data_IF_317940677621
#
_entry.id   IF_317940677621
#
_cell.length_a   1.000
_cell.length_b   1.000
_cell.length_c   1.000
_cell.angle_alpha   90.00
_cell.angle_beta   90.00
_cell.angle_gamma   90.00
#
_symmetry.space_group_name_H-M   'P 1'
#
loop_
_entity.id
_entity.type
_entity.pdbx_description
1 polymer ?
#
# COMPACT_ATOMS: atom_id res chain seq x y z
N UNK A 1 21.89 13.62 -20.61
CA UNK A 1 21.81 12.96 -18.73
C UNK A 1 20.23 12.20 -18.69
N UNK A 2 18.86 12.62 -19.02
CA UNK A 2 17.99 11.83 -19.28
C UNK A 2 18.13 10.70 -20.34
N UNK A 3 18.55 10.94 -21.00
CA UNK A 3 18.77 10.36 -22.85
C UNK A 3 19.74 9.03 -22.22
N UNK A 4 21.09 9.62 -21.74
CA UNK A 4 21.96 8.73 -21.36
C UNK A 4 21.68 7.46 -20.05
N UNK A 5 20.76 8.31 -18.82
CA UNK A 5 20.16 7.52 -18.26
C UNK A 5 19.37 6.59 -18.87
N UNK A 6 18.22 6.95 -19.52
CA UNK A 6 17.39 5.88 -20.34
C UNK A 6 18.09 4.60 -20.58
N UNK A 7 19.13 5.23 -21.72
CA UNK A 7 19.95 4.21 -22.72
C UNK A 7 20.80 2.99 -21.48
N UNK A 8 21.27 3.74 -20.34
CA UNK A 8 22.02 2.79 -19.66
C UNK A 8 20.78 2.22 -18.79
N UNK A 9 19.88 1.78 -18.14
CA UNK A 9 18.73 1.59 -18.12
C UNK A 9 18.04 0.09 -19.19
N UNK A 10 18.01 1.18 -20.37
CA UNK A 10 17.55 -0.16 -21.36
C UNK A 10 18.74 -1.17 -21.52
N UNK A 11 19.90 -0.82 -21.74
CA UNK A 11 20.93 -1.63 -21.48
C UNK A 11 20.67 -2.75 -20.38
N UNK A 12 20.22 -1.75 -19.53
CA UNK A 12 20.14 -3.30 -18.42
C UNK A 12 18.73 -3.50 -17.94
N UNK A 13 18.14 -3.72 -19.45
CA UNK A 13 16.50 -4.13 -19.31
C UNK A 13 15.92 -4.11 -19.12
N UNK A 14 15.33 -2.83 -18.56
CA UNK A 14 14.70 -1.56 -17.98
C UNK A 14 14.08 -1.03 -19.26
N UNK A 15 12.83 -0.62 -19.56
CA UNK A 15 12.37 -0.33 -20.78
C UNK A 15 11.14 0.88 -20.83
N UNK A 16 10.43 0.70 -19.48
CA UNK A 16 9.32 1.43 -18.90
C UNK A 16 10.00 2.98 -18.67
N UNK A 17 9.79 3.82 -19.06
CA UNK A 17 9.97 5.24 -19.03
C UNK A 17 8.65 6.16 -18.81
N UNK A 18 7.52 5.74 -18.91
CA UNK A 18 6.35 6.21 -18.94
C UNK A 18 5.87 7.44 -18.05
N UNK A 19 5.64 8.50 -18.41
CA UNK A 19 5.04 9.92 -17.78
C UNK A 19 4.61 9.66 -16.19
N UNK A 20 3.81 8.14 -16.07
CA UNK A 20 3.47 7.71 -14.77
C UNK A 20 4.45 6.79 -13.69
N UNK A 21 5.44 6.26 -14.27
CA UNK A 21 6.51 5.93 -13.31
C UNK A 21 7.48 7.34 -13.17
N UNK A 22 7.69 8.21 -14.05
CA UNK A 22 8.97 9.10 -14.07
C UNK A 22 8.67 10.30 -13.48
N UNK A 23 7.54 11.22 -13.14
CA UNK A 23 6.75 12.12 -12.88
C UNK A 23 6.77 11.92 -11.08
N UNK A 24 6.57 10.81 -10.83
CA UNK A 24 6.55 10.91 -9.00
C UNK A 24 7.77 10.50 -8.89
N UNK A 25 9.16 10.27 -9.63
CA UNK A 25 10.09 10.23 -8.95
C UNK A 25 11.23 11.51 -8.21
N UNK A 26 11.50 11.37 -6.86
CA UNK A 26 11.52 12.95 -6.17
C UNK A 26 13.37 13.00 -6.23
N UNK A 27 14.46 12.12 -6.82
CA UNK A 27 15.60 12.09 -7.15
C UNK A 27 16.27 10.76 -7.89
N UNK A 28 16.93 11.09 -8.33
CA UNK A 28 17.73 9.50 -9.46
C UNK A 28 18.90 10.00 -9.12
N UNK A 29 19.98 9.19 -8.45
CA UNK A 29 21.14 9.06 -8.21
C UNK A 29 21.82 8.45 -9.61
N UNK A 30 22.98 9.17 -10.49
CA UNK A 30 23.55 8.16 -11.18
C UNK A 30 25.34 8.55 -10.47
N UNK A 31 25.94 7.26 -11.14
CA UNK A 31 27.69 7.17 -10.78
C UNK A 31 28.04 7.01 -12.18
N UNK A 32 29.36 7.30 -12.43
CA UNK A 32 29.82 7.65 -13.55
C UNK A 32 31.14 7.30 -13.68
N UNK A 33 31.90 6.90 -14.80
CA UNK A 33 33.52 6.48 -14.90
C UNK A 33 33.68 6.78 -16.14
N UNK A 34 34.89 7.69 -16.53
CA UNK A 34 34.81 8.29 -17.94
C UNK A 34 33.67 8.63 -18.45
N UNK A 35 33.12 9.43 -17.97
CA UNK A 35 31.90 10.06 -19.02
C UNK A 35 30.44 9.28 -18.84
N UNK A 36 31.11 7.51 -18.58
CA UNK A 36 29.71 6.69 -18.75
C UNK A 36 29.04 6.70 -17.49
N UNK A 37 27.54 6.09 -17.58
CA UNK A 37 27.09 6.02 -16.10
C UNK A 37 27.48 4.38 -16.13
N UNK A 38 27.67 4.19 -14.84
CA UNK A 38 27.83 2.58 -14.88
C UNK A 38 27.04 2.57 -13.81
N UNK A 39 26.33 3.09 -13.27
CA UNK A 39 25.13 2.60 -12.44
C UNK A 39 24.06 3.72 -11.89
N UNK A 40 23.36 3.46 -11.27
CA UNK A 40 22.21 4.28 -11.32
C UNK A 40 20.82 4.19 -9.99
N UNK A 41 20.05 4.35 -9.65
CA UNK A 41 19.28 4.34 -8.49
C UNK A 41 18.57 5.51 -8.44
N UNK A 42 17.04 5.40 -8.19
CA UNK A 42 15.99 6.91 -7.64
C UNK A 42 14.96 6.44 -6.81
N UNK A 43 14.29 7.38 -6.06
CA UNK A 43 13.56 7.29 -5.21
C UNK A 43 12.38 7.98 -5.54
N UNK A 44 11.18 7.12 -5.44
CA UNK A 44 9.56 7.67 -4.95
C UNK A 44 9.00 7.71 -4.08
N UNK A 45 8.91 8.58 -2.97
CA UNK A 45 8.59 8.57 -1.85
C UNK A 45 9.36 7.18 -0.76
N UNK A 46 8.27 5.99 -0.57
CA UNK A 46 9.36 5.04 0.31
C UNK A 46 10.10 4.16 -0.75
N UNK A 47 9.71 4.37 -1.84
CA UNK A 47 10.41 3.03 -3.03
C UNK A 47 11.53 3.20 -3.55
N UNK A 48 12.37 2.52 -3.50
CA UNK A 48 13.76 2.96 -4.70
C UNK A 48 13.30 2.22 -5.97
N UNK A 49 13.79 2.92 -7.04
CA UNK A 49 13.26 2.32 -8.14
C UNK A 49 14.54 2.55 -8.95
N UNK A 50 14.49 2.02 -10.62
CA UNK A 50 15.15 2.35 -11.45
C UNK A 50 16.63 2.05 -10.93
N UNK A 51 17.39 1.24 -9.82
CA UNK A 51 18.00 0.84 -9.39
C UNK A 51 19.06 -0.68 -10.34
N UNK A 52 20.08 0.13 -11.06
CA UNK A 52 21.18 -0.86 -12.47
C UNK A 52 22.75 -0.61 -12.16
N UNK A 53 23.35 -1.57 -11.92
CA UNK A 53 25.17 -1.38 -12.00
C UNK A 53 25.69 -2.16 -12.58
N UNK A 54 26.49 -1.82 -13.45
CA UNK A 54 27.62 -2.08 -14.64
C UNK A 54 27.76 -3.59 -14.38
N UNK A 55 27.65 -4.67 -14.95
CA UNK A 55 28.56 -5.79 -14.45
C UNK A 55 29.74 -5.69 -14.94
N UNK A 56 30.89 -5.26 -13.41
CA UNK A 56 32.00 -5.25 -13.93
C UNK A 56 32.20 -6.54 -12.73
N UNK A 57 33.52 -7.13 -12.76
CA UNK A 57 34.28 -8.22 -12.27
C UNK A 57 33.51 -8.42 -10.45
N UNK A 58 33.17 -9.23 -10.62
CA UNK A 58 32.43 -9.88 -9.24
C UNK A 58 32.66 -8.79 -8.09
N UNK A 59 33.73 -8.19 -7.56
CA UNK A 59 34.09 -7.95 -6.43
C UNK A 59 33.59 -6.39 -6.85
N UNK A 60 33.85 -5.51 -7.79
CA UNK A 60 33.25 -4.55 -8.30
C UNK A 60 31.74 -3.96 -7.90
N UNK A 61 31.30 -5.00 -8.77
CA UNK A 61 29.67 -5.01 -8.81
C UNK A 61 28.94 -4.78 -7.68
N UNK A 62 29.67 -5.55 -6.66
CA UNK A 62 28.58 -5.61 -5.29
C UNK A 62 28.70 -4.26 -4.79
N UNK A 63 30.74 -3.43 -4.93
CA UNK A 63 30.79 -2.46 -3.74
C UNK A 63 29.93 -1.26 -4.70
N UNK A 64 30.42 -1.11 -5.62
CA UNK A 64 29.13 0.04 -6.38
C UNK A 64 27.65 0.19 -5.83
N UNK A 65 27.20 -0.97 -6.45
CA UNK A 65 25.68 -1.49 -5.57
C UNK A 65 25.78 -0.76 -4.58
N UNK A 66 26.76 -1.16 -3.20
CA UNK A 66 26.01 -0.97 -1.64
C UNK A 66 26.16 0.47 -1.67
N UNK A 67 27.44 1.25 -2.15
CA UNK A 67 27.37 2.81 -1.95
C UNK A 67 26.53 3.23 -2.65
N UNK A 68 26.04 3.13 -3.55
CA UNK A 68 24.43 3.16 -4.42
C UNK A 68 23.20 3.12 -3.40
N UNK A 69 22.89 2.18 -3.16
CA UNK A 69 22.28 1.99 -1.98
C UNK A 69 22.61 2.62 -0.78
N UNK A 70 23.80 2.85 -0.09
CA UNK A 70 23.60 3.63 1.36
C UNK A 70 23.60 4.70 0.90
N UNK A 71 23.81 5.32 -0.49
CA UNK A 71 23.73 7.18 -0.89
C UNK A 71 22.17 7.19 -0.96
N UNK A 72 21.28 6.22 -0.95
CA UNK A 72 19.63 6.73 -1.60
C UNK A 72 19.35 6.07 -0.24
N UNK A 73 19.91 5.24 0.84
CA UNK A 73 19.27 5.06 2.28
C UNK A 73 19.54 6.41 2.82
N UNK A 74 20.69 6.69 2.84
CA UNK A 74 20.63 8.45 3.78
C UNK A 74 19.85 9.31 3.42
N UNK A 75 19.85 9.15 2.00
CA UNK A 75 18.83 10.23 1.54
C UNK A 75 17.46 10.40 1.84
N UNK A 76 17.03 8.50 1.94
CA UNK A 76 15.55 8.86 2.57
C UNK A 76 15.34 9.05 3.61
N UNK A 77 16.36 8.01 4.75
CA UNK A 77 16.87 8.61 6.63
C UNK A 77 16.84 9.96 6.38
N UNK A 78 17.53 11.01 6.08
CA UNK A 78 17.42 12.25 6.23
C UNK A 78 16.01 13.23 5.77
N UNK A 79 15.15 12.69 5.01
CA UNK A 79 13.71 12.72 4.90
C UNK A 79 12.91 11.97 5.87
N UNK A 80 13.58 11.35 6.69
CA UNK A 80 12.42 10.42 7.30
C UNK A 80 11.84 9.16 7.26
N UNK A 81 12.12 8.76 6.22
CA UNK A 81 11.97 7.62 5.33
C UNK A 81 12.58 6.25 5.56
N UNK A 82 12.05 5.53 6.72
CA UNK A 82 13.07 4.57 7.38
C UNK A 82 12.07 3.04 6.41
N UNK A 83 10.80 3.06 6.26
CA UNK A 83 10.57 1.96 4.93
C UNK A 83 11.05 2.06 3.88
N UNK A 84 11.84 1.26 2.99
CA UNK A 84 12.29 0.98 1.83
C UNK A 84 12.52 -0.45 1.43
N UNK A 85 11.74 0.20 -0.19
CA UNK A 85 10.96 -1.20 -0.79
C UNK A 85 12.12 -0.88 -2.07
N UNK A 86 12.94 -2.60 -2.90
CA UNK A 86 13.71 -2.59 -3.76
C UNK A 86 13.73 -3.64 -4.90
N UNK A 87 13.25 -2.92 -5.72
CA UNK A 87 13.13 -4.15 -6.98
C UNK A 87 14.29 -4.97 -7.23
N UNK A 88 14.27 -6.00 -6.93
CA UNK A 88 15.06 -6.86 -7.69
C UNK A 88 14.90 -7.46 -9.00
N UNK A 89 15.56 -6.64 -9.91
CA UNK A 89 15.99 -7.08 -11.11
C UNK A 89 17.08 -8.42 -11.74
N UNK A 90 17.37 -8.79 -12.48
CA UNK A 90 18.34 -9.59 -12.89
C UNK A 90 20.33 -8.93 -12.14
N UNK A 91 19.90 -7.68 -12.26
CA UNK A 91 21.56 -7.09 -11.66
C UNK A 91 21.61 -7.07 -10.63
N UNK A 92 20.37 -6.37 -9.86
CA UNK A 92 20.74 -6.80 -8.49
C UNK A 92 20.19 -8.54 -7.37
N UNK A 93 19.89 -8.96 -8.32
CA UNK A 93 19.56 -10.09 -7.58
C UNK A 93 20.35 -11.16 -7.57
N UNK A 94 22.01 -10.94 -8.21
CA UNK A 94 23.37 -11.48 -7.56
C UNK A 94 23.54 -10.88 -5.87
N UNK A 95 23.49 -9.25 -6.25
CA UNK A 95 23.93 -8.48 -4.86
C UNK A 95 23.06 -8.70 -3.34
N UNK A 96 21.67 -9.00 -3.99
CA UNK A 96 20.58 -8.88 -2.84
C UNK A 96 20.77 -9.92 -2.36
N UNK A 97 20.89 -10.76 -2.59
CA UNK A 97 21.47 -12.35 -2.17
C UNK A 97 22.72 -13.02 -1.17
N UNK A 98 23.53 -11.78 -1.48
CA UNK A 98 24.84 -12.69 -1.26
C UNK A 98 25.14 -11.32 -0.23
N UNK A 99 25.07 -10.31 0.22
CA UNK A 99 25.67 -9.04 0.55
C UNK A 99 24.38 -8.21 1.41
N UNK A 100 23.09 -8.36 0.35
CA UNK A 100 21.91 -7.83 1.51
C UNK A 100 21.29 -8.42 1.79
N UNK A 101 21.17 -9.96 1.76
CA UNK A 101 20.50 -10.35 2.83
C UNK A 101 20.12 -10.23 4.09
N UNK A 102 21.28 -9.89 4.58
CA UNK A 102 20.66 -9.26 6.40
C UNK A 102 19.74 -8.61 6.22
N UNK A 103 19.92 -7.30 5.78
CA UNK A 103 19.08 -5.99 5.50
C UNK A 103 17.94 -6.34 4.75
N UNK A 104 17.67 -7.17 3.90
CA UNK A 104 16.27 -7.24 2.47
C UNK A 104 15.88 -8.57 3.00
N UNK A 105 14.94 -8.75 2.85
CA UNK A 105 13.79 -10.25 2.93
C UNK A 105 13.40 -10.09 1.46
N UNK A 106 13.55 -10.99 0.87
CA UNK A 106 13.03 -11.33 -0.32
C UNK A 106 11.71 -11.68 -0.23
N UNK A 107 10.90 -11.01 -1.02
CA UNK A 107 9.21 -11.11 -0.73
C UNK A 107 9.16 -12.19 -1.97
N UNK A 108 9.48 -11.88 -2.96
CA UNK A 108 9.15 -12.83 -4.43
C UNK A 108 10.60 -12.87 -5.15
N UNK A 109 10.78 -13.41 -6.43
CA UNK A 109 11.71 -13.45 -7.16
C UNK A 109 12.33 -12.41 -7.66
N UNK A 110 11.95 -11.42 -7.51
CA UNK A 110 11.77 -9.83 -8.45
C UNK A 110 12.07 -8.55 -7.28
N UNK A 111 11.80 -8.93 -5.80
CA UNK A 111 10.88 -8.05 -4.97
C UNK A 111 12.10 -8.33 -3.49
N UNK A 112 12.31 -7.10 -2.87
CA UNK A 112 13.38 -7.36 -1.49
C UNK A 112 12.80 -6.29 -0.76
N UNK A 113 12.70 -6.18 0.73
CA UNK A 113 12.28 -5.37 1.36
C UNK A 113 13.18 -5.56 2.27
N UNK A 114 13.64 -3.58 3.53
CA UNK A 114 14.68 -3.86 3.79
C UNK A 114 14.26 -4.05 5.27
N UNK A 115 14.18 -4.90 6.22
CA UNK A 115 14.64 -5.24 7.25
C UNK A 115 14.26 -4.10 8.45
N UNK A 116 13.55 -3.35 8.23
CA UNK A 116 12.37 -2.46 9.56
C UNK A 116 11.42 -2.84 10.20
N UNK A 117 11.48 -3.85 11.08
CA UNK A 117 10.17 -4.40 11.54
C UNK A 117 9.51 -3.72 13.05
N UNK A 118 10.62 -2.76 13.63
CA UNK A 118 10.90 -2.58 15.24
C UNK A 118 9.24 -1.63 14.98
N UNK A 119 9.14 -0.61 14.19
CA UNK A 119 8.08 -0.08 14.62
C UNK A 119 6.17 -0.72 13.90
N UNK A 120 5.83 -1.86 13.13
CA UNK A 120 4.98 -2.52 13.27
C UNK A 120 5.06 -3.18 14.69
N UNK A 121 6.21 -3.58 15.05
CA UNK A 121 6.18 -4.58 16.30
C UNK A 121 5.65 -3.90 17.01
N UNK A 122 6.40 -2.80 17.65
CA UNK A 122 5.82 -1.68 18.50
C UNK A 122 4.44 -1.23 18.40
N UNK A 123 3.73 -0.56 17.55
CA UNK A 123 2.74 -0.44 17.31
C UNK A 123 1.52 -1.48 17.52
N UNK A 124 1.89 -2.65 17.34
CA UNK A 124 1.36 -3.89 17.45
C UNK A 124 1.54 -4.32 19.02
N UNK A 125 2.36 -4.14 19.86
CA UNK A 125 2.86 -4.91 21.55
C UNK A 125 1.96 -4.18 21.85
N UNK A 126 1.70 -2.95 21.81
CA UNK A 126 0.65 -1.48 22.32
C UNK A 126 -0.40 -2.34 22.36
N UNK A 127 -0.99 -3.73 21.79
CA UNK A 127 -2.36 -4.40 22.22
C UNK A 127 -1.73 -5.37 23.66
N UNK A 128 -2.65 -5.61 24.59
CA UNK A 128 -2.48 -6.55 25.24
C UNK A 128 -3.24 -7.71 24.71
N UNK A 129 -2.73 -8.56 24.12
CA UNK A 129 -3.51 -10.02 24.36
C UNK A 129 -2.97 -10.92 25.49
N UNK A 130 -3.72 -10.30 27.00
CA UNK A 130 -3.01 -11.55 28.01
C UNK A 130 -2.99 -12.75 27.65
N UNK A 131 -3.95 -13.23 27.06
CA UNK A 131 -4.41 -14.59 27.00
C UNK A 131 -3.75 -14.62 24.99
N UNK A 132 -4.05 -16.33 24.64
CA UNK A 132 -3.76 -16.77 23.43
C UNK A 132 -5.21 -16.18 22.93
N UNK A 133 -4.61 -15.68 21.79
CA UNK A 133 -6.76 -15.62 20.64
C UNK A 133 -5.92 -16.19 20.17
N UNK A 134 -7.11 -17.38 19.08
CA UNK A 134 -7.11 -18.49 18.54
C UNK A 134 -7.91 -17.61 17.09
N UNK A 135 -8.97 -16.75 17.28
CA UNK A 135 -9.50 -15.91 16.28
C UNK A 135 -9.19 -14.36 15.53
N UNK A 136 -8.00 -14.46 15.62
CA UNK A 136 -7.74 -13.03 15.13
C UNK A 136 -7.69 -12.59 13.22
N UNK A 137 -9.26 -11.91 12.98
CA UNK A 137 -9.32 -11.60 11.91
C UNK A 137 -8.55 -9.84 12.10
N UNK A 138 -8.22 -9.86 10.04
CA UNK A 138 -8.37 -7.94 10.23
C UNK A 138 -8.86 -7.91 8.74
N UNK A 139 -8.98 -6.28 8.50
CA UNK A 139 -9.79 -5.79 7.68
C UNK A 139 -8.30 -4.76 6.84
N UNK A 140 -8.00 -4.52 6.22
CA UNK A 140 -7.64 -3.28 5.98
C UNK A 140 -8.55 -2.56 4.27
N UNK A 141 -8.86 -1.28 4.65
CA UNK A 141 -9.45 -0.36 4.47
C UNK A 141 -8.89 0.91 3.63
N UNK A 142 -9.30 1.90 2.67
CA UNK A 142 -9.11 2.99 2.58
C UNK A 142 -9.48 4.18 3.29
N UNK A 143 -11.02 3.65 3.59
CA UNK A 143 -11.84 4.71 4.21
C UNK A 143 -12.11 6.47 3.89
N UNK A 144 -11.68 6.26 2.46
CA UNK A 144 -11.99 7.53 2.04
C UNK A 144 -13.34 8.16 1.35
N UNK A 145 -14.60 8.94 2.46
CA UNK A 145 -14.54 8.42 3.78
C UNK A 145 -14.96 6.74 4.10
N UNK A 146 -15.19 6.80 5.32
CA UNK A 146 -15.71 5.58 6.22
C UNK A 146 -16.91 5.75 5.62
N UNK A 147 -17.63 4.62 5.28
CA UNK A 147 -19.16 4.03 4.21
C UNK A 147 -19.65 3.28 5.69
N UNK A 148 -21.07 3.19 5.19
CA UNK A 148 -21.84 2.31 6.08
C UNK A 148 -21.54 0.61 5.38
N UNK A 149 -20.60 0.44 4.40
CA UNK A 149 -19.99 -0.33 3.27
C UNK A 149 -18.88 -1.03 4.49
N UNK A 150 -17.83 0.00 4.69
CA UNK A 150 -17.19 -0.47 5.45
C UNK A 150 -17.28 -0.86 6.94
N UNK A 151 -18.50 -0.23 7.60
CA UNK A 151 -18.74 -0.10 8.88
C UNK A 151 -19.15 -1.85 8.41
N UNK A 152 -20.11 -2.38 7.79
CA UNK A 152 -20.79 -3.54 7.73
C UNK A 152 -19.88 -4.32 7.70
N UNK A 153 -18.12 -4.47 6.96
CA UNK A 153 -17.71 -5.02 6.60
C UNK A 153 -16.78 -5.85 7.78
N UNK A 154 -16.90 -4.76 8.56
CA UNK A 154 -15.68 -4.48 9.96
C UNK A 154 -17.19 -5.05 11.05
N UNK A 155 -18.26 -5.46 10.87
CA UNK A 155 -19.38 -5.95 11.45
C UNK A 155 -19.10 -7.31 11.50
N UNK A 156 -19.13 -7.92 10.39
CA UNK A 156 -19.25 -9.19 9.82
C UNK A 156 -17.95 -9.97 10.39
N UNK A 157 -16.58 -8.95 10.36
CA UNK A 157 -15.24 -9.98 10.76
C UNK A 157 -15.42 -9.73 12.48
N UNK A 158 -15.96 -8.65 13.00
CA UNK A 158 -16.38 -8.49 14.41
C UNK A 158 -17.35 -9.79 14.94
N UNK A 159 -17.91 -10.17 14.54
CA UNK A 159 -19.29 -10.91 14.84
C UNK A 159 -18.43 -12.16 15.16
N UNK A 160 -17.90 -12.75 14.00
CA UNK A 160 -16.88 -13.99 13.44
C UNK A 160 -15.72 -14.20 14.27
N UNK A 161 -15.19 -13.07 14.78
CA UNK A 161 -13.86 -12.77 15.56
C UNK A 161 -13.45 -13.00 16.42
N UNK A 162 -12.44 -13.62 17.36
CA UNK A 162 -12.15 -12.79 19.23
C UNK A 162 -11.50 -11.43 19.04
N UNK A 163 -10.76 -10.76 18.54
CA UNK A 163 -10.29 -10.06 17.55
C UNK A 163 -10.29 -9.17 16.21
N UNK A 164 -10.51 -8.12 15.90
CA UNK A 164 -10.28 -7.70 14.60
C UNK A 164 -9.38 -6.18 14.45
N UNK A 165 -8.04 -6.81 13.50
CA UNK A 165 -7.32 -5.37 13.74
C UNK A 165 -7.59 -5.11 11.92
N UNK A 166 -8.44 -3.77 12.36
CA UNK A 166 -8.91 -2.49 11.24
C UNK A 166 -7.52 -1.44 11.10
N UNK A 167 -6.68 -1.93 9.98
CA UNK A 167 -5.97 -1.31 9.42
C UNK A 167 -6.28 -0.34 8.10
N UNK A 168 -6.09 0.94 8.68
CA UNK A 168 -6.33 1.99 8.04
C UNK A 168 -5.42 2.39 6.56
N UNK A 169 -5.31 2.46 5.52
CA UNK A 169 -4.15 2.60 4.34
C UNK A 169 -3.69 3.92 4.65
N UNK A 170 -2.47 4.07 4.56
CA UNK A 170 -1.65 5.73 4.18
C UNK A 170 -1.53 5.97 2.54
N UNK A 171 -2.66 7.18 2.44
CA UNK A 171 -2.41 7.67 1.25
C UNK A 171 -2.69 8.76 1.63
N UNK A 172 -1.63 9.86 0.89
CA UNK A 172 -2.02 11.45 0.91
C UNK A 172 -2.71 12.05 -0.08
N UNK A 173 -2.72 11.08 -1.35
CA UNK A 173 -3.43 11.86 -2.13
C UNK A 173 -5.17 11.81 -2.32
N UNK A 174 -5.52 11.00 -1.07
CA UNK A 174 -6.91 11.41 -0.51
C UNK A 174 -7.91 12.28 -0.08
N UNK A 175 -9.26 12.39 -0.84
CA UNK A 175 -9.76 13.56 0.06
C UNK A 175 -10.13 13.85 1.62
N UNK A 176 -10.16 12.50 2.18
CA UNK A 176 -9.91 13.03 3.80
C UNK A 176 -8.66 12.24 4.39
N UNK A 177 -7.64 13.22 4.71
CA UNK A 177 -6.41 12.89 4.77
C UNK A 177 -6.16 12.09 6.26
N UNK A 178 -5.46 11.23 5.81
CA UNK A 178 -4.92 10.05 6.76
C UNK A 178 -5.16 9.68 8.18
N UNK A 179 -5.36 11.37 8.81
CA UNK A 179 -5.57 10.87 10.42
C UNK A 179 -7.04 11.40 10.66
N UNK A 180 -7.44 12.00 9.32
CA UNK A 180 -8.95 11.54 9.80
C UNK A 180 -9.72 10.68 9.77
N UNK A 181 -9.14 9.81 8.43
CA UNK A 181 -9.46 8.34 7.94
C UNK A 181 -9.36 7.76 9.08
N UNK A 182 -8.89 7.78 10.05
CA UNK A 182 -8.53 7.09 11.20
C UNK A 182 -9.42 7.49 12.24
N UNK A 183 -9.87 8.83 12.70
CA UNK A 183 -10.54 9.28 13.49
C UNK A 183 -12.36 9.20 13.24
N UNK A 184 -12.09 8.73 11.90
CA UNK A 184 -13.93 8.64 11.33
C UNK A 184 -13.83 6.82 11.61
N UNK A 185 -13.10 5.99 11.58
CA UNK A 185 -12.69 4.75 11.14
C UNK A 185 -12.97 4.57 13.12
N UNK A 186 -12.41 4.99 13.72
CA UNK A 186 -12.27 4.71 15.42
C UNK A 186 -13.86 4.59 15.67
N UNK A 187 -14.08 6.37 15.73
CA UNK A 187 -14.84 6.27 16.06
C UNK A 187 -16.34 5.93 15.33
N UNK A 188 -16.66 5.38 13.92
CA UNK A 188 -17.23 4.83 13.65
C UNK A 188 -17.11 3.57 14.00
N UNK A 189 -16.67 2.53 14.53
CA UNK A 189 -16.38 1.87 15.18
C UNK A 189 -16.56 1.22 16.93
N UNK A 190 -16.50 1.92 17.45
CA UNK A 190 -16.12 2.47 19.21
C UNK A 190 -17.15 1.78 19.95
N UNK A 191 -18.03 1.39 19.21
CA UNK A 191 -19.49 -0.01 19.85
C UNK A 191 -18.70 -1.29 19.54
N UNK A 192 -17.58 -1.44 18.99
CA UNK A 192 -17.56 -2.90 18.66
C UNK A 192 -15.97 -3.14 19.81
N UNK A 193 -16.56 -3.92 20.63
CA UNK A 193 -15.14 -4.01 21.77
C UNK A 193 -13.94 -4.55 21.12
N UNK A 194 -14.40 -5.47 20.28
CA UNK A 194 -13.28 -6.74 19.73
C UNK A 194 -12.62 -5.96 18.59
N UNK A 195 -12.46 -4.44 17.99
CA UNK A 195 -11.70 -3.90 16.97
C UNK A 195 -11.06 -2.72 17.50
N UNK A 196 -9.89 -2.92 16.98
CA UNK A 196 -8.48 -2.73 17.02
C UNK A 196 -8.30 -1.83 16.01
N UNK A 197 -8.42 -0.41 15.45
CA UNK A 197 -7.80 0.31 14.50
C UNK A 197 -6.57 0.29 14.67
N UNK A 198 -5.94 0.17 13.47
CA UNK A 198 -4.19 0.18 13.79
C UNK A 198 -4.09 1.60 12.31
N UNK A 199 -3.57 2.14 12.57
CA UNK A 199 -2.79 3.00 11.50
C UNK A 199 -1.36 1.93 10.28
N UNK A 200 -1.99 1.74 9.54
CA UNK A 200 -1.17 1.18 8.49
C UNK A 200 -0.15 1.61 8.14
N UNK A 201 -0.03 2.77 8.51
CA UNK A 201 1.51 3.41 8.24
C UNK A 201 1.97 3.21 6.79
N UNK A 202 3.55 3.12 6.58
CA UNK A 202 4.34 2.30 5.68
C UNK A 202 4.36 1.42 5.48
N UNK A 203 3.74 0.23 6.29
CA UNK A 203 3.85 -1.11 5.95
C UNK A 203 2.12 -1.57 5.09
N UNK A 204 1.46 -0.48 5.40
CA UNK A 204 0.16 -1.01 4.71
C UNK A 204 -0.36 0.54 3.80
N UNK A 205 0.43 0.46 2.45
CA UNK A 205 0.29 1.24 1.52
C UNK A 205 -0.65 0.45 0.02
N UNK A 206 -1.32 1.88 -0.35
CA UNK A 206 -1.59 0.94 -1.38
C UNK A 206 -1.26 0.09 -2.31
N UNK A 207 -1.28 -1.41 -3.33
CA UNK A 207 -0.56 -2.09 -3.47
C UNK A 207 0.17 -1.88 -4.85
N UNK A 208 -0.71 -0.95 -5.34
CA UNK A 208 -0.67 0.60 -6.78
C UNK A 208 0.99 1.23 -6.39
N UNK A 209 0.91 1.72 -5.37
CA UNK A 209 2.50 2.09 -4.84
C UNK A 209 3.62 1.37 -5.11
N UNK A 210 3.76 -0.04 -5.43
CA UNK A 210 4.98 -0.95 -5.44
C UNK A 210 5.08 -0.52 -6.53
N UNK A 211 6.41 -0.70 -7.10
CA UNK A 211 6.99 -0.33 -8.55
C UNK A 211 6.93 -1.79 -9.42
N UNK A 212 5.97 -0.98 -10.71
CA UNK A 212 6.16 -2.16 -11.73
C UNK A 212 6.46 -2.14 -13.31
N UNK A 213 7.69 -0.96 -13.12
CA UNK A 213 8.14 -0.36 -13.96
C UNK A 213 9.07 -0.92 -15.15
N UNK A 214 9.18 -2.78 -14.73
CA UNK A 214 9.63 -3.66 -15.37
C UNK A 214 8.79 -5.00 -16.20
N UNK A 215 7.62 -4.24 -16.08
CA UNK A 215 6.97 -5.37 -16.39
C UNK A 215 6.07 -4.31 -17.73
N UNK A 216 5.38 -5.08 -19.15
CA UNK A 216 4.99 -4.92 -19.94
C UNK A 216 3.57 -4.62 -19.88
N UNK A 217 2.73 -5.18 -19.28
CA UNK A 217 1.01 -5.33 -19.36
C UNK A 217 1.04 -5.00 -17.85
N UNK A 218 -0.42 -3.90 -18.00
CA UNK A 218 -0.66 -3.97 -16.46
C UNK A 218 -1.31 -4.91 -16.15
N UNK A 219 -1.90 -5.89 -16.31
CA UNK A 219 -2.52 -7.10 -15.48
C UNK A 219 -1.12 -7.88 -14.75
N UNK A 220 -0.04 -7.89 -15.65
CA UNK A 220 1.15 -8.85 -14.96
C UNK A 220 1.52 -7.55 -13.78
N UNK A 221 1.35 -6.26 -14.46
CA UNK A 221 1.54 -5.26 -12.95
C UNK A 221 1.45 -5.18 -11.57
N UNK A 222 -0.37 -5.33 -11.90
CA UNK A 222 -1.24 -5.13 -10.79
C UNK A 222 -1.04 -7.04 -10.22
N UNK A 223 -0.83 -8.17 -10.94
CA UNK A 223 -0.63 -9.36 -10.33
C UNK A 223 0.74 -9.08 -9.26
N UNK A 224 1.64 -8.74 -9.66
CA UNK A 224 2.93 -8.31 -9.03
C UNK A 224 2.91 -7.57 -8.02
N UNK A 225 2.23 -6.28 -8.24
CA UNK A 225 2.08 -5.28 -7.08
C UNK A 225 1.18 -5.89 -6.06
N UNK A 226 0.49 -6.77 -6.20
CA UNK A 226 -0.65 -7.72 -5.08
C UNK A 226 -0.08 -8.37 -4.52
N UNK A 227 1.35 -9.30 -5.71
CA UNK A 227 1.73 -10.35 -4.89
C UNK A 227 2.53 -9.85 -4.08
N UNK A 228 3.02 -8.78 -4.06
CA UNK A 228 3.89 -8.13 -2.91
C UNK A 228 3.41 -7.60 -1.89
N UNK A 229 1.47 -7.06 -2.08
CA UNK A 229 1.44 -6.82 -1.14
C UNK A 229 0.35 -8.19 0.22
N UNK A 230 0.39 -9.20 -0.64
CA UNK A 230 -0.45 -9.47 0.39
C UNK A 230 0.43 -10.62 0.82
N UNK A 231 1.93 -10.73 0.21
CA UNK A 231 2.79 -11.51 0.88
C UNK A 231 3.72 -11.07 2.10
N UNK A 232 3.63 -9.79 1.90
CA UNK A 232 4.29 -8.22 2.88
C UNK A 232 3.17 -8.35 4.06
N UNK A 233 2.26 -8.44 3.89
CA UNK A 233 1.06 -8.62 4.79
C UNK A 233 0.81 -10.23 5.66
N UNK A 234 1.23 -11.92 4.69
CA UNK A 234 1.20 -12.53 5.24
C UNK A 234 2.29 -13.01 6.28
N UNK A 235 3.61 -12.45 5.61
CA UNK A 235 4.94 -12.94 6.20
C UNK A 235 4.76 -11.90 7.53
N UNK A 236 4.71 -11.14 7.72
CA UNK A 236 5.19 -9.61 8.51
C UNK A 236 4.16 -9.08 9.17
N UNK A 237 3.11 -9.23 8.83
CA UNK A 237 1.92 -8.45 9.58
C UNK A 237 1.05 -9.17 10.55
N UNK A 238 0.32 -10.49 9.47
CA UNK A 238 -0.14 -11.70 10.11
C UNK A 238 0.36 -12.97 10.61
N UNK A 239 1.72 -13.04 10.08
CA UNK A 239 2.72 -13.89 11.34
C UNK A 239 2.91 -13.19 12.75
N UNK A 240 3.22 -11.39 12.50
CA UNK A 240 3.64 -11.00 13.81
C UNK A 240 2.23 -11.24 15.16
N UNK A 241 1.31 -10.84 14.30
CA UNK A 241 -0.37 -10.47 14.91
C UNK A 241 -1.15 -11.71 15.44
N UNK A 242 -0.85 -13.06 15.26
CA UNK A 242 -1.48 -14.00 15.17
C UNK A 242 -2.54 -13.78 14.10
N UNK A 243 -2.94 -13.41 13.21
CA UNK A 243 -3.95 -13.17 12.41
C UNK A 243 -3.88 -14.46 11.35
N UNK A 244 -5.28 -15.37 12.12
CA UNK A 244 -5.86 -15.93 11.03
C UNK A 244 -7.07 -15.99 10.11
N UNK A 245 -7.43 -14.40 9.86
CA UNK A 245 -8.65 -14.58 8.67
C UNK A 245 -8.18 -13.05 8.02
N UNK A 246 -8.75 -12.87 7.24
CA UNK A 246 -8.64 -11.58 6.39
C UNK A 246 -10.46 -11.59 5.47
N UNK A 247 -10.62 -10.21 5.61
CA UNK A 247 -12.07 -9.93 5.25
C UNK A 247 -11.93 -8.78 4.18
N UNK A 248 -12.39 -9.19 3.30
CA UNK A 248 -12.75 -8.61 1.89
C UNK A 248 -13.76 -8.44 1.66
N UNK A 249 -14.27 -6.98 0.82
CA UNK A 249 -15.46 -6.58 0.14
C UNK A 249 -15.39 -7.47 -1.24
N UNK A 250 -16.52 -7.96 -1.83
CA UNK A 250 -16.73 -8.76 -3.20
C UNK A 250 -16.58 -7.33 -4.39
N UNK A 251 -16.22 -7.48 -5.38
CA UNK A 251 -16.36 -6.70 -6.32
C UNK A 251 -16.35 -7.08 -7.75
N UNK A 252 -17.59 -7.10 -8.01
CA UNK A 252 -17.66 -7.79 -9.11
C UNK A 252 -17.51 -7.16 -10.53
N UNK A 253 -17.74 -5.60 -10.61
CA UNK A 253 -17.73 -5.07 -11.15
C UNK A 253 -15.92 -4.10 -11.88
N UNK A 254 -15.37 -4.22 -11.17
CA UNK A 254 -13.43 -4.02 -11.03
C UNK A 254 -12.66 -5.27 -11.32
N UNK A 255 -12.36 -5.02 -12.34
CA UNK A 255 -11.56 -6.44 -13.18
C UNK A 255 -9.84 -6.42 -11.86
N UNK A 256 -9.89 -5.23 -11.95
CA UNK A 256 -8.63 -5.29 -11.39
C UNK A 256 -8.89 -5.47 -9.90
N UNK A 257 -10.04 -5.08 -9.07
CA UNK A 257 -10.24 -5.66 -7.65
C UNK A 257 -10.67 -7.09 -7.61
N UNK A 258 -11.15 -7.13 -8.48
CA UNK A 258 -11.25 -8.73 -8.92
C UNK A 258 -10.13 -9.81 -9.07
N UNK A 259 -9.10 -9.24 -9.73
CA UNK A 259 -7.66 -10.12 -9.83
C UNK A 259 -6.36 -9.79 -7.88
N UNK A 260 -7.26 -8.62 -7.53
CA UNK A 260 -6.79 -8.60 -6.27
C UNK A 260 -7.11 -9.17 -5.27
N UNK A 261 -8.11 -9.57 -5.32
CA UNK A 261 -9.08 -10.77 -4.46
C UNK A 261 -8.57 -11.95 -4.57
N UNK A 262 -8.70 -12.41 -5.76
CA UNK A 262 -7.77 -14.09 -6.37
C UNK A 262 -6.63 -13.81 -5.41
N UNK A 263 -5.84 -13.19 -5.97
CA UNK A 263 -4.42 -13.03 -5.40
C UNK A 263 -4.30 -13.28 -4.30
N UNK A 264 -5.37 -12.84 -3.66
CA UNK A 264 -5.61 -12.34 -1.81
C UNK A 264 -5.73 -14.11 -1.33
N UNK A 265 -6.82 -14.32 -2.10
CA UNK A 265 -7.09 -15.81 -1.42
C UNK A 265 -6.00 -17.15 -1.36
N UNK A 266 -5.31 -16.55 -3.18
CA UNK A 266 -4.49 -18.05 -3.40
C UNK A 266 -3.03 -17.82 -2.23
N UNK A 267 -2.93 -16.73 -2.19
CA UNK A 267 -1.35 -16.13 -1.59
C UNK A 267 -1.67 -16.81 0.00
N UNK A 268 -2.63 -16.03 0.73
CA UNK A 268 -2.80 -15.70 2.33
C UNK A 268 -3.42 -17.57 2.38
N UNK A 269 -4.04 -18.49 1.73
CA UNK A 269 -4.20 -19.92 1.60
C UNK A 269 -3.28 -20.59 2.17
N UNK A 270 -3.46 -21.76 2.64
CA UNK A 270 -4.13 -21.67 3.85
C UNK A 270 -4.17 -21.56 5.50
N UNK A 271 -2.72 -20.52 5.18
CA UNK A 271 -2.35 -19.99 6.72
C UNK A 271 -3.41 -18.82 7.16
N UNK A 272 -3.75 -18.53 6.40
CA UNK A 272 -4.89 -17.65 6.72
C UNK A 272 -6.58 -17.39 5.89
N UNK A 273 -7.21 -17.39 6.00
CA UNK A 273 -8.53 -17.62 5.45
C UNK A 273 -9.06 -16.45 5.27
N UNK A 274 -9.74 -16.64 3.64
CA UNK A 274 -9.88 -14.96 3.20
C UNK A 274 -11.39 -15.04 3.20
N UNK A 275 -12.40 -14.42 4.03
CA UNK A 275 -13.67 -14.11 3.83
C UNK A 275 -13.94 -13.29 3.13
N UNK A 276 -14.61 -13.12 1.72
CA UNK A 276 -15.15 -12.47 0.65
C UNK A 276 -16.67 -12.31 0.77
N UNK A 277 -16.89 -10.53 1.38
CA UNK A 277 -18.20 -10.57 2.47
C UNK A 277 -18.68 -9.20 0.63
N UNK A 278 -20.00 -9.60 0.61
CA UNK A 278 -21.24 -9.34 -0.37
C UNK A 278 -20.98 -7.41 -0.08
N UNK A 279 -20.86 -6.68 -0.87
CA UNK A 279 -21.25 -5.32 -0.68
C UNK A 279 -22.45 -4.96 -0.22
N UNK A 280 -22.13 -4.16 1.07
CA UNK A 280 -24.45 -3.75 1.44
C UNK A 280 -24.62 -2.67 0.22
N UNK A 281 -25.91 -2.60 0.21
CA UNK A 281 -26.65 -2.03 -0.69
C UNK A 281 -27.22 -0.87 0.02
N UNK A 282 -26.90 0.46 -0.46
CA UNK A 282 -27.75 1.92 -0.28
C UNK A 282 -28.96 1.51 0.53
N UNK A 283 -29.64 2.28 1.08
CA UNK A 283 -31.23 2.52 0.70
C UNK A 283 -31.97 3.24 0.08
N UNK A 284 -33.49 2.70 -0.72
CA UNK A 284 -33.62 2.87 -2.23
C UNK A 284 -32.53 2.48 -2.85
N UNK A 285 -32.88 3.48 -4.34
CA UNK A 285 -32.29 2.48 -5.55
C UNK A 285 -30.56 3.07 -5.82
N UNK A 286 -30.20 3.92 -4.64
CA UNK A 286 -28.90 4.34 -5.05
C UNK A 286 -27.71 3.21 -5.52
N UNK A 287 -28.48 1.92 -5.49
CA UNK A 287 -27.52 0.80 -5.79
C UNK A 287 -26.30 0.50 -4.69
N UNK A 288 -25.40 0.20 -4.92
CA UNK A 288 -23.66 -0.21 -4.25
C UNK A 288 -23.32 0.63 -2.90
N UNK A 289 -22.91 0.40 -1.71
CA UNK A 289 -22.66 1.80 -0.84
C UNK A 289 -20.81 1.90 -1.67
N UNK A 290 -20.77 2.57 -2.02
CA UNK A 290 -19.31 3.05 -2.39
C UNK A 290 -18.24 4.63 -2.02
N UNK A 291 -17.39 5.05 -1.73
CA UNK A 291 -16.76 5.54 -1.39
C UNK A 291 -16.97 6.48 -2.14
N UNK A 292 -16.88 6.16 -3.53
CA UNK A 292 -16.59 7.24 -4.59
C UNK A 292 -18.02 8.18 -4.75
N UNK A 293 -18.76 7.10 -4.87
CA UNK A 293 -20.37 7.85 -4.78
C UNK A 293 -20.49 9.03 -3.93
N UNK A 294 -19.95 8.78 -2.78
CA UNK A 294 -20.18 9.39 -1.56
C UNK A 294 -18.86 10.66 -2.06
N UNK A 295 -17.91 10.96 -2.68
CA UNK A 295 -17.11 11.88 -2.99
C UNK A 295 -17.64 12.61 -4.05
N UNK A 296 -18.26 12.10 -5.28
CA UNK A 296 -18.99 12.32 -5.92
C UNK A 296 -20.52 13.31 -5.63
N UNK A 297 -20.78 12.57 -4.68
CA UNK A 297 -22.16 13.75 -3.76
C UNK A 297 -21.77 15.18 -3.50
N UNK A 298 -20.04 14.78 -2.28
CA UNK A 298 -19.79 15.98 -1.42
C UNK A 298 -19.36 16.71 -2.47
N UNK A 299 -19.13 16.45 -3.94
CA UNK A 299 -18.58 17.65 -4.62
C UNK A 299 -19.82 18.25 -5.39
N UNK A 300 -21.14 17.64 -5.47
CA UNK A 300 -22.33 18.39 -6.12
C UNK A 300 -22.83 18.85 -5.38
N UNK A 301 -22.64 18.85 -3.81
CA UNK A 301 -23.70 19.40 -2.51
C UNK A 301 -25.22 18.73 -2.56
N UNK A 302 -24.59 17.14 -2.81
CA UNK A 302 -25.60 15.99 -2.63
C UNK A 302 -25.62 15.55 -1.33
N UNK A 303 -26.28 16.09 -0.04
CA UNK A 303 -26.37 15.76 1.02
C UNK A 303 -27.37 14.43 1.33
N UNK A 304 -28.59 14.78 0.52
CA UNK A 304 -29.68 13.35 0.70
C UNK A 304 -28.48 11.81 0.57
N UNK A 305 -27.93 11.86 -0.60
CA UNK A 305 -27.10 11.01 -1.30
C UNK A 305 -25.85 10.58 -0.35
N UNK A 306 -24.52 11.53 0.03
CA UNK A 306 -23.89 11.08 1.01
C UNK A 306 -24.28 10.77 2.54
N UNK A 307 -25.38 11.45 3.03
CA UNK A 307 -26.04 11.17 3.91
C UNK A 307 -26.53 9.42 4.26
N UNK A 308 -26.84 8.71 3.29
CA UNK A 308 -27.82 7.73 3.48
C UNK A 308 -26.28 6.13 3.30
N UNK A 309 -25.25 7.00 2.45
CA UNK A 309 -24.30 5.69 2.49
C UNK A 309 -23.03 5.72 3.64
N UNK A 310 -22.79 6.79 4.21
CA UNK A 310 -22.31 6.98 5.33
C UNK A 310 -22.30 6.78 7.11
N UNK A 311 -21.61 6.11 7.71
CA UNK A 311 -22.43 6.29 9.47
C UNK A 311 -22.28 7.85 9.86
N UNK A 312 -22.91 8.18 10.92
CA UNK A 312 -23.75 9.16 11.56
C UNK A 312 -22.40 10.20 11.70
N UNK A 313 -21.03 9.26 12.10
CA UNK A 313 -19.89 9.74 12.37
C UNK A 313 -19.23 10.62 11.32
N UNK A 314 -19.22 9.92 10.38
CA UNK A 314 -18.98 10.27 8.79
C UNK A 314 -19.95 11.76 8.38
N UNK A 315 -20.91 11.31 8.38
CA UNK A 315 -21.98 12.58 8.49
C UNK A 315 -21.51 13.85 9.39
N UNK A 316 -21.76 13.71 10.72
CA UNK A 316 -21.36 15.01 11.46
C UNK A 316 -20.15 15.57 10.64
N UNK A 317 -18.75 14.74 10.47
CA UNK A 317 -18.04 15.72 9.50
C UNK A 317 -17.84 16.12 9.02
N UNK A 318 -18.73 15.39 7.50
CA UNK A 318 -19.01 16.15 6.12
C UNK A 318 -19.30 16.70 6.30
N UNK A 319 -20.69 17.23 7.56
CA UNK A 319 -21.46 18.32 7.19
C UNK A 319 -20.70 19.50 8.16
N UNK A 320 -19.56 19.58 8.97
CA UNK A 320 -18.98 20.32 9.41
C UNK A 320 -18.10 21.08 8.82
N UNK A 321 -17.48 20.05 7.41
CA UNK A 321 -16.26 20.62 6.86
C UNK A 321 -16.58 20.55 5.60
N UNK A 322 -17.83 20.15 4.95
CA UNK A 322 -18.49 20.45 3.56
C UNK A 322 -17.58 21.59 2.46
N UNK A 323 -17.57 22.41 2.76
CA UNK A 323 -17.26 23.69 2.20
C UNK A 323 -15.53 23.15 1.94
N UNK A 324 -14.50 22.81 2.86
CA UNK A 324 -13.40 22.31 3.21
C UNK A 324 -12.98 21.10 2.22
N UNK A 325 -13.65 20.17 2.47
CA UNK A 325 -13.67 18.97 1.32
C UNK A 325 -13.99 19.58 0.07
N UNK A 326 -14.63 20.25 -0.73
CA UNK A 326 -15.13 20.81 -1.97
C UNK A 326 -14.63 21.59 -2.60
N UNK A 327 -13.40 22.04 -1.19
CA UNK A 327 -12.04 22.93 -1.85
C UNK A 327 -10.49 22.15 -2.11
N UNK A 328 -10.72 21.03 -1.48
CA UNK A 328 -9.99 20.29 -1.41
C UNK A 328 -10.36 19.44 -2.70
N UNK A 329 -11.40 19.15 -3.54
CA UNK A 329 -11.91 18.81 -4.73
C UNK A 329 -11.19 19.26 -5.81
N UNK A 330 -11.55 20.81 -5.93
CA UNK A 330 -11.08 22.11 -6.54
C UNK A 330 -9.78 22.27 -6.38
N UNK A 331 -8.73 21.88 -5.29
CA UNK A 331 -7.27 21.87 -5.23
C UNK A 331 -6.87 20.65 -6.29
N UNK A 332 -8.01 19.61 -6.57
CA UNK A 332 -7.16 17.82 -7.35
C UNK A 332 -7.46 17.36 -6.68
N UNK A 333 -7.14 17.08 -5.76
CA UNK A 333 -8.11 15.50 -4.66
C UNK A 333 -8.49 14.78 -5.62
N UNK A 334 -8.09 13.51 -5.28
CA UNK A 334 -8.69 12.55 -6.10
C UNK A 334 -10.65 12.33 -5.70
N UNK A 335 -11.21 12.49 -6.89
CA UNK A 335 -12.59 11.86 -6.32
C UNK A 335 -12.84 10.20 -6.90
N UNK A 336 -11.75 9.95 -7.81
CA UNK A 336 -11.97 8.89 -8.68
C UNK A 336 -10.78 7.55 -8.37
N UNK A 337 -11.21 7.04 -7.62
CA UNK A 337 -10.63 5.93 -6.83
C UNK A 337 -9.09 6.29 -6.20
N UNK A 338 -8.50 5.25 -6.05
CA UNK A 338 -6.73 5.40 -5.46
C UNK A 338 -5.83 6.06 -6.37
#
# INVERSE_FOLDING_TARGET
>A
MRRDWQNFLMACGIKNFDDSELNPLDITIAVYENEEIIGTGSIAGDVIKYVAVQETTMSGHSTLFNQLMTKLENFMAVEGRFHQFVLRNQFTKKVLNTLASKRWLSVNKEFCWKKDYQILRNTCQQFPSQTPIDKVASVVINANPFTNGHRFLIEEASRNNELVYVFVLNQEASLFHTDERIALVKAGVQDLSNVIVVNGGAYIISYLTFPAYFLKHNDSAIDYQTTIDVRLFKYKIASALGITSRYVGSEPLSHTTNLYNQKLISELNPQIEVHVIQRKLAAGDLGVISARTVREAIDKGDEAVWQKMVTETTQHFISNNLLELQQRIRKGQKINGN
#
